data_IF_740885035702
#
_entry.id   IF_740885035702
#
_cell.length_a   1.000
_cell.length_b   1.000
_cell.length_c   1.000
_cell.angle_alpha   90.00
_cell.angle_beta   90.00
_cell.angle_gamma   90.00
#
_symmetry.space_group_name_H-M   'P 1'
#
loop_
_entity.id
_entity.type
_entity.pdbx_description
1 polymer ?
#
# COMPACT_ATOMS: atom_id res chain seq x y z
N UNK A 1 -0.21 18.04 12.12
CA UNK A 1 -0.41 18.05 10.29
C UNK A 1 0.52 17.66 9.43
N UNK A 2 2.09 17.53 10.17
CA UNK A 2 3.03 17.39 9.87
C UNK A 2 3.40 15.81 9.36
N UNK A 3 2.94 15.17 10.31
CA UNK A 3 2.97 13.21 10.35
C UNK A 3 2.39 12.99 9.33
N UNK A 4 0.95 13.46 9.10
CA UNK A 4 -0.20 13.54 8.30
C UNK A 4 0.10 13.87 6.59
N UNK A 5 0.77 14.81 6.33
CA UNK A 5 1.96 15.35 5.34
C UNK A 5 2.87 14.01 4.73
N UNK A 6 3.47 13.75 5.58
CA UNK A 6 4.40 12.49 5.15
C UNK A 6 3.48 10.85 4.54
N UNK A 7 2.90 10.73 5.32
CA UNK A 7 1.85 9.64 4.81
C UNK A 7 0.77 9.83 3.61
N UNK A 8 0.74 10.82 3.53
CA UNK A 8 0.15 11.43 2.05
C UNK A 8 0.82 11.48 1.10
N UNK A 9 2.05 12.00 1.01
CA UNK A 9 2.90 12.15 0.23
C UNK A 9 3.54 10.92 0.11
N UNK A 10 3.85 9.72 0.98
CA UNK A 10 3.91 8.16 0.93
C UNK A 10 3.34 7.28 0.28
N UNK A 11 2.20 7.69 0.39
CA UNK A 11 0.41 6.95 -0.32
C UNK A 11 0.72 7.21 -1.73
N UNK A 12 0.47 8.79 -2.09
CA UNK A 12 0.82 9.10 -3.16
C UNK A 12 2.03 8.79 -4.40
N UNK A 13 3.24 8.73 -3.59
CA UNK A 13 4.51 7.81 -4.16
C UNK A 13 4.11 6.22 -5.16
N UNK A 14 3.47 5.65 -3.88
CA UNK A 14 3.05 4.38 -4.03
C UNK A 14 2.21 4.05 -5.26
N UNK A 15 1.06 4.48 -5.20
CA UNK A 15 0.01 4.46 -5.96
C UNK A 15 0.29 5.35 -7.64
N UNK A 16 1.21 6.35 -7.79
CA UNK A 16 1.18 7.31 -8.86
C UNK A 16 2.81 6.81 -8.91
N UNK A 17 3.68 6.03 -8.62
CA UNK A 17 5.21 5.46 -8.95
C UNK A 17 5.08 4.59 -8.93
N UNK A 18 4.92 4.15 -8.13
CA UNK A 18 5.44 2.67 -7.86
C UNK A 18 4.87 1.08 -8.75
N UNK A 19 3.30 1.57 -8.66
CA UNK A 19 2.81 0.91 -9.30
C UNK A 19 2.92 0.59 -10.32
N UNK A 20 3.66 1.93 -11.31
CA UNK A 20 3.87 1.66 -12.71
C UNK A 20 5.01 1.15 -13.04
N UNK A 21 5.71 0.80 -12.40
CA UNK A 21 7.34 0.05 -12.03
C UNK A 21 7.65 -1.21 -11.91
N UNK A 22 6.18 -1.79 -10.45
CA UNK A 22 6.23 -3.24 -10.63
C UNK A 22 5.43 -3.95 -11.41
N UNK A 23 6.55 -4.55 -11.96
CA UNK A 23 5.96 -5.43 -13.61
C UNK A 23 6.25 -6.79 -13.26
N UNK A 24 5.49 -8.17 -13.31
CA UNK A 24 5.79 -9.69 -13.15
C UNK A 24 5.60 -10.05 -14.73
N UNK A 25 6.22 -11.00 -14.51
CA UNK A 25 6.13 -11.77 -15.70
C UNK A 25 5.28 -12.92 -15.81
N UNK A 26 4.67 -13.51 -17.04
CA UNK A 26 3.54 -13.89 -17.11
C UNK A 26 3.16 -15.27 -16.25
N UNK A 27 4.58 -16.27 -15.73
CA UNK A 27 4.57 -17.44 -14.99
C UNK A 27 4.60 -16.62 -13.33
N UNK A 28 4.63 -15.55 -13.12
CA UNK A 28 4.54 -14.92 -12.04
C UNK A 28 3.54 -14.10 -11.66
N UNK A 29 3.39 -13.38 -13.19
CA UNK A 29 1.61 -12.67 -12.45
C UNK A 29 0.27 -13.21 -12.93
N UNK A 30 0.18 -14.44 -12.67
CA UNK A 30 -1.01 -15.45 -13.00
C UNK A 30 -1.54 -15.02 -14.29
N UNK A 31 -0.98 -15.40 -15.29
CA UNK A 31 -1.07 -14.70 -16.92
C UNK A 31 -1.72 -13.83 -17.38
N UNK A 32 -1.67 -12.58 -16.13
CA UNK A 32 -1.71 -11.54 -16.03
C UNK A 32 -1.04 -10.11 -17.31
N UNK A 33 -1.54 -9.56 -18.51
CA UNK A 33 -0.48 -8.64 -18.56
C UNK A 33 -0.02 -7.22 -17.85
N UNK A 34 0.92 -6.63 -18.08
CA UNK A 34 0.82 -5.55 -17.39
C UNK A 34 0.47 -4.44 -16.83
N UNK A 35 -0.48 -4.27 -18.21
CA UNK A 35 -1.67 -3.25 -18.18
C UNK A 35 -2.84 -3.83 -17.46
N UNK A 36 -2.91 -5.34 -17.23
CA UNK A 36 -4.31 -5.82 -16.46
C UNK A 36 -3.49 -5.39 -14.81
N UNK A 37 -2.16 -5.66 -14.83
CA UNK A 37 -1.37 -6.34 -13.21
C UNK A 37 -1.72 -4.36 -12.46
N UNK A 38 -1.57 -3.60 -12.89
CA UNK A 38 -1.67 -2.04 -12.97
C UNK A 38 -3.25 -1.92 -12.38
N UNK A 39 -3.94 -2.08 -13.40
CA UNK A 39 -5.65 -1.63 -13.10
C UNK A 39 -5.92 -3.09 -11.76
N UNK A 40 -5.31 -3.93 -11.53
CA UNK A 40 -5.50 -4.85 -10.60
C UNK A 40 -4.81 -3.93 -8.84
N UNK A 41 -3.89 -3.33 -9.08
CA UNK A 41 -3.16 -2.62 -7.80
C UNK A 41 -4.29 -1.73 -7.40
N UNK A 42 -4.51 -0.91 -8.42
CA UNK A 42 -5.68 0.22 -8.57
C UNK A 42 -7.07 -0.12 -7.62
N UNK A 43 -7.42 -1.11 -8.64
CA UNK A 43 -8.67 -1.93 -7.59
C UNK A 43 -8.38 -2.27 -6.34
N UNK A 44 -7.28 -2.95 -6.06
CA UNK A 44 -6.76 -3.45 -4.41
C UNK A 44 -6.75 -2.65 -3.56
N UNK A 45 -6.47 -1.17 -4.30
CA UNK A 45 -6.02 0.22 -3.26
C UNK A 45 -7.43 0.63 -3.22
N UNK A 46 -8.55 0.66 -3.62
CA UNK A 46 -9.75 1.13 -3.73
C UNK A 46 -10.34 0.15 -2.58
N UNK A 47 -10.45 -1.23 -2.36
CA UNK A 47 -10.55 -2.24 -1.52
C UNK A 47 -10.20 -1.76 -0.28
N UNK A 48 -8.75 -1.85 -0.17
CA UNK A 48 -7.57 -1.16 0.86
C UNK A 48 -8.47 0.03 1.76
N UNK A 49 -9.21 0.87 0.93
CA UNK A 49 -9.74 2.03 1.48
C UNK A 49 -10.99 1.44 2.38
N UNK A 50 -11.77 1.42 1.32
CA UNK A 50 -13.16 0.52 1.69
C UNK A 50 -12.75 -0.41 2.88
N UNK A 51 -12.32 -1.35 2.81
CA UNK A 51 -12.09 -2.32 4.52
C UNK A 51 -11.69 -1.05 5.39
N UNK A 52 -10.75 -0.68 5.44
CA UNK A 52 -10.01 0.71 6.42
C UNK A 52 -11.67 0.88 7.06
N UNK A 53 -11.95 1.90 6.34
CA UNK A 53 -12.98 2.66 6.71
C UNK A 53 -14.61 1.85 7.28
N UNK A 54 -14.55 0.54 6.64
CA UNK A 54 -15.50 -0.58 7.23
C UNK A 54 -14.99 -0.81 9.05
N UNK A 55 -13.82 -0.91 8.84
CA UNK A 55 -13.42 -1.54 9.86
C UNK A 55 -13.73 -0.92 11.85
N UNK A 56 -13.60 0.27 10.95
CA UNK A 56 -13.65 1.49 12.03
C UNK A 56 -14.77 1.21 12.95
N UNK A 57 -16.01 0.86 12.74
CA UNK A 57 -17.11 0.60 13.68
C UNK A 57 -16.63 -0.72 14.79
N UNK A 58 -15.86 -1.73 14.27
CA UNK A 58 -15.36 -2.58 15.06
C UNK A 58 -14.44 -2.99 15.87
N UNK A 59 -13.51 -2.06 15.66
CA UNK A 59 -12.21 -1.78 16.76
C UNK A 59 -11.99 -0.33 16.85
N UNK A 60 -11.95 0.28 17.94
CA UNK A 60 -11.58 1.47 18.18
C UNK A 60 -10.18 1.66 19.43
N UNK A 61 -8.92 1.69 18.34
CA UNK A 61 -7.61 1.69 18.68
C UNK A 61 -7.42 3.22 19.98
N UNK A 62 -6.48 2.68 20.70
CA UNK A 62 -6.10 4.36 21.37
C UNK A 62 -5.38 5.17 20.53
N UNK A 63 -5.84 6.08 19.98
CA UNK A 63 -5.53 6.81 19.12
C UNK A 63 -4.09 7.64 19.45
N UNK A 64 -4.02 7.99 20.28
CA UNK A 64 -2.89 8.68 20.46
C UNK A 64 -1.61 8.80 20.74
N UNK A 65 -1.19 7.13 21.03
CA UNK A 65 0.43 6.43 19.99
C UNK A 65 0.24 6.11 19.02
N UNK A 66 -0.77 6.40 18.20
CA UNK A 66 -0.88 5.42 16.98
C UNK A 66 -0.66 6.39 15.77
N UNK A 67 -0.88 8.01 16.17
CA UNK A 67 -0.25 8.94 15.12
C UNK A 67 1.01 9.17 15.11
N UNK A 68 1.84 8.54 16.05
CA UNK A 68 3.21 9.23 15.79
C UNK A 68 3.90 7.42 15.59
N UNK A 69 3.80 6.46 15.48
CA UNK A 69 3.94 5.44 15.32
C UNK A 69 4.18 5.21 13.84
N UNK A 70 2.70 5.44 13.28
CA UNK A 70 2.37 4.79 12.09
C UNK A 70 2.95 5.37 11.04
N UNK A 71 3.54 6.74 11.09
CA UNK A 71 4.07 7.50 9.90
C UNK A 71 5.83 7.18 9.86
N UNK A 72 6.27 6.55 10.73
CA UNK A 72 7.30 6.02 10.13
C UNK A 72 7.14 4.73 9.48
N UNK A 73 6.10 3.70 10.21
CA UNK A 73 6.26 2.63 9.22
C UNK A 73 5.41 2.52 8.11
N UNK A 74 4.78 3.88 7.95
CA UNK A 74 4.29 4.20 6.40
C UNK A 74 5.37 4.21 5.37
N UNK A 75 6.16 5.39 5.93
CA UNK A 75 7.63 5.48 5.44
C UNK A 75 8.00 4.50 4.73
N UNK A 76 8.64 3.92 5.80
CA UNK A 76 9.47 2.39 5.93
C UNK A 76 8.58 1.31 4.83
N UNK A 77 7.59 1.16 4.96
CA UNK A 77 6.47 0.32 3.52
C UNK A 77 6.57 1.08 1.93
N UNK A 78 7.05 2.40 2.37
CA UNK A 78 7.38 3.48 1.32
C UNK A 78 8.94 2.98 0.41
N UNK A 79 9.67 2.88 1.57
CA UNK A 79 10.74 2.43 0.90
C UNK A 79 11.12 1.10 0.60
N UNK A 80 10.28 -0.05 1.48
CA UNK A 80 10.54 -1.16 0.79
C UNK A 80 10.10 -1.59 -0.45
N UNK A 81 8.73 -0.71 -0.97
CA UNK A 81 8.03 -0.84 -2.05
C UNK A 81 8.82 -0.18 -3.11
N UNK A 82 9.64 0.81 -2.83
CA UNK A 82 11.13 1.49 -3.76
C UNK A 82 12.14 0.15 -3.97
N UNK A 83 13.10 -0.57 -3.38
CA UNK A 83 13.67 -0.94 -3.28
C UNK A 83 13.34 -2.40 -3.54
N UNK A 84 12.12 -2.78 -3.53
CA UNK A 84 11.07 -3.49 -4.82
C UNK A 84 11.04 -3.73 -5.63
N UNK A 85 11.15 -2.08 -6.19
CA UNK A 85 10.67 -1.90 -7.72
C UNK A 85 12.62 -1.91 -8.30
N UNK A 86 13.34 -1.64 -7.26
CA UNK A 86 14.40 -1.69 -8.11
C UNK A 86 15.05 -3.06 -7.95
N UNK A 87 14.77 -4.49 -7.37
CA UNK A 87 15.87 -5.42 -6.85
C UNK A 87 14.33 -6.58 -7.60
N UNK A 88 13.48 -5.99 -7.05
CA UNK A 88 12.19 -7.20 -7.64
C UNK A 88 12.39 -8.32 -7.02
N UNK A 89 12.30 -7.96 -5.39
CA UNK A 89 12.44 -8.77 -4.17
C UNK A 89 11.91 -10.03 -4.18
N UNK A 90 10.54 -9.46 -4.12
CA UNK A 90 9.30 -10.09 -4.12
C UNK A 90 8.83 -11.15 -5.91
N UNK A 91 8.99 -12.31 -5.41
CA UNK A 91 9.06 -12.81 -7.06
C UNK A 91 7.34 -13.12 -7.22
N UNK A 92 6.30 -12.48 -6.44
CA UNK A 92 5.03 -13.11 -7.10
C UNK A 92 3.56 -12.38 -6.72
N UNK A 93 2.99 -11.79 -7.95
CA UNK A 93 1.91 -11.16 -7.74
C UNK A 93 1.29 -10.40 -6.49
N UNK A 94 0.61 -11.81 -6.14
CA UNK A 94 -0.06 -12.02 -4.88
C UNK A 94 0.45 -11.83 -3.96
N UNK A 95 1.62 -11.78 -3.39
CA UNK A 95 2.60 -11.11 -2.31
C UNK A 95 2.29 -9.61 -2.40
N UNK A 96 2.60 -9.21 -3.89
CA UNK A 96 2.76 -7.38 -3.49
C UNK A 96 1.07 -7.33 -3.47
N UNK A 97 0.32 -7.81 -4.18
CA UNK A 97 -1.13 -7.44 -3.53
C UNK A 97 -1.76 -7.11 -2.56
N UNK A 98 -0.75 -7.92 -1.74
CA UNK A 98 -1.44 -8.81 -0.23
C UNK A 98 -0.42 -7.20 0.81
N UNK A 99 0.55 -6.60 0.06
CA UNK A 99 1.16 -5.67 0.91
C UNK A 99 0.48 -4.57 0.51
N UNK A 100 0.22 -4.09 -0.76
CA UNK A 100 -0.61 -2.66 -1.06
C UNK A 100 -2.06 -3.02 -0.63
N UNK A 101 -3.07 -4.08 0.29
CA UNK A 101 -3.50 -3.76 0.84
C UNK A 101 -3.44 -3.15 2.05
N UNK A 102 -2.06 -4.03 2.83
CA UNK A 102 -2.05 -3.59 3.82
C UNK A 102 -1.60 -2.20 4.49
N UNK A 103 -0.87 -1.69 2.93
CA UNK A 103 -0.17 -0.41 3.14
C UNK A 103 -1.55 0.35 3.08
N UNK A 104 -2.56 0.33 2.30
CA UNK A 104 -3.83 1.06 2.36
C UNK A 104 -4.19 1.26 3.79
N UNK A 105 -4.55 -0.41 4.11
CA UNK A 105 -5.37 -0.27 5.27
C UNK A 105 -4.65 0.52 6.71
N UNK A 106 -2.82 0.49 6.83
CA UNK A 106 -2.48 1.39 7.83
C UNK A 106 -2.40 2.91 7.41
N UNK A 107 -2.41 3.00 6.36
CA UNK A 107 -3.05 4.63 5.77
C UNK A 107 -3.80 5.85 6.28
N UNK A 108 -4.85 4.65 6.06
CA UNK A 108 -6.70 5.34 6.53
C UNK A 108 -6.51 5.29 7.60
N UNK A 109 -6.12 4.30 8.74
CA UNK A 109 -5.84 4.40 9.86
C UNK A 109 -5.40 5.77 10.43
N UNK A 110 -4.38 6.13 10.27
CA UNK A 110 -4.06 7.54 10.72
C UNK A 110 -5.09 9.06 10.83
N UNK A 111 -6.19 8.69 9.82
CA UNK A 111 -6.86 9.80 9.44
C UNK A 111 -8.18 9.58 10.12
N UNK A 112 -7.99 8.55 11.17
CA UNK A 112 -9.61 8.12 11.59
C UNK A 112 -8.84 8.70 13.20
#
# INVERSE_FOLDING_TARGET
MLPLALVEVADFVINQGLYELITFDCEHGFGASPGSQYKWFQVLYQVGSFVAKSSIKLIQFNMTALIFLLPLLQFLNMVTFIFNAIYAFVPHFGVVCALVLYTKVSSVAQHM
#
